data_IF_297658351874
#
_entry.id   IF_297658351874
#
_cell.length_a   1.000
_cell.length_b   1.000
_cell.length_c   1.000
_cell.angle_alpha   90.00
_cell.angle_beta   90.00
_cell.angle_gamma   90.00
#
_symmetry.space_group_name_H-M   'P 1'
#
loop_
_entity.id
_entity.type
_entity.pdbx_description
1 polymer ?
#
# COMPACT_ATOMS: atom_id res chain seq x y z
N UNK A 1 17.15 32.50 3.07
CA UNK A 1 18.03 31.80 2.11
C UNK A 1 18.53 30.71 3.24
N UNK A 2 18.20 30.53 4.29
CA UNK A 2 18.82 29.77 5.32
C UNK A 2 18.24 28.28 5.37
N UNK A 3 17.35 28.08 4.91
CA UNK A 3 16.39 27.08 5.31
C UNK A 3 16.37 25.73 4.75
N UNK A 4 17.52 26.08 3.28
CA UNK A 4 17.53 24.65 2.19
C UNK A 4 18.61 23.96 2.73
N UNK A 5 20.09 24.35 3.16
CA UNK A 5 21.24 24.22 3.88
C UNK A 5 21.64 22.99 4.23
N UNK A 6 20.26 22.90 5.04
CA UNK A 6 19.94 21.80 6.28
C UNK A 6 19.29 20.44 5.79
N UNK A 7 19.03 20.75 4.58
CA UNK A 7 18.23 19.02 3.85
C UNK A 7 18.94 18.31 3.51
N UNK A 8 20.43 18.45 2.83
CA UNK A 8 20.85 17.72 2.23
C UNK A 8 22.47 17.33 3.21
N UNK A 9 22.66 18.21 4.69
CA UNK A 9 23.03 17.85 5.36
C UNK A 9 22.41 16.24 6.29
N UNK A 10 20.98 16.27 6.72
CA UNK A 10 19.98 15.47 7.16
C UNK A 10 20.15 13.80 5.97
N UNK A 11 20.42 14.73 4.91
CA UNK A 11 20.34 12.95 4.34
C UNK A 11 21.99 12.28 4.32
N UNK A 12 22.56 13.17 4.36
CA UNK A 12 23.82 12.77 4.69
C UNK A 12 24.55 11.86 5.93
N UNK A 13 23.92 12.33 7.07
CA UNK A 13 23.74 12.05 8.20
C UNK A 13 23.33 10.49 7.98
N UNK A 14 21.60 10.64 7.93
CA UNK A 14 21.02 9.40 7.62
C UNK A 14 22.23 8.42 7.17
N UNK A 15 22.39 8.78 6.04
CA UNK A 15 23.43 7.71 5.44
C UNK A 15 24.26 7.05 6.27
N UNK A 16 25.38 8.23 6.77
CA UNK A 16 26.14 7.61 7.77
C UNK A 16 25.52 7.16 8.82
N UNK A 17 24.66 7.26 9.38
CA UNK A 17 24.25 6.78 10.63
C UNK A 17 23.57 5.30 10.55
N UNK A 18 23.26 5.21 9.04
CA UNK A 18 23.22 3.65 8.62
C UNK A 18 24.28 2.75 8.03
N UNK A 19 25.55 3.31 7.49
CA UNK A 19 26.28 2.66 6.94
C UNK A 19 26.77 2.25 8.60
N UNK A 20 27.03 3.31 9.71
CA UNK A 20 27.99 2.94 11.03
C UNK A 20 27.03 1.67 11.44
N UNK A 21 25.72 1.82 11.43
CA UNK A 21 24.77 0.83 12.16
C UNK A 21 24.97 -0.30 11.69
N UNK A 22 25.01 -0.61 10.90
CA UNK A 22 25.91 -1.72 9.46
C UNK A 22 26.48 -2.28 10.03
N UNK A 23 27.74 -1.04 9.42
CA UNK A 23 29.48 -2.25 9.74
C UNK A 23 29.69 -2.39 11.81
N UNK A 24 29.42 -1.79 12.28
CA UNK A 24 29.42 -1.95 14.09
C UNK A 24 28.40 -3.28 14.37
N UNK A 25 27.10 -2.98 13.79
CA UNK A 25 26.30 -3.83 14.26
C UNK A 25 26.55 -5.68 14.36
N UNK A 26 27.31 -5.46 12.98
CA UNK A 26 27.64 -7.08 12.97
C UNK A 26 26.32 -7.97 11.76
N UNK A 27 25.83 -7.49 11.55
CA UNK A 27 24.35 -7.85 10.63
C UNK A 27 24.58 -8.89 9.88
N UNK A 28 24.19 -9.90 9.19
CA UNK A 28 24.46 -10.25 8.29
C UNK A 28 24.11 -9.13 6.81
N UNK A 29 24.61 -9.26 5.56
CA UNK A 29 24.36 -8.31 4.75
C UNK A 29 23.55 -8.35 3.97
N UNK A 30 22.87 -9.83 3.80
CA UNK A 30 21.66 -10.73 3.43
C UNK A 30 20.38 -9.90 4.03
N UNK A 31 20.06 -9.10 5.25
CA UNK A 31 19.23 -9.00 6.15
C UNK A 31 19.56 -7.12 6.06
N UNK A 32 20.64 -7.15 6.21
CA UNK A 32 20.51 -5.75 5.85
C UNK A 32 22.27 -4.90 5.78
N UNK A 33 21.86 -4.65 4.15
CA UNK A 33 23.18 -4.04 3.41
C UNK A 33 23.74 -2.72 3.50
N UNK A 34 24.97 -3.01 3.34
CA UNK A 34 24.78 -1.10 3.65
C UNK A 34 24.48 -0.26 2.68
N UNK A 35 24.26 0.86 2.81
CA UNK A 35 24.08 1.63 1.50
C UNK A 35 24.67 1.69 0.29
N UNK A 36 25.77 1.90 0.27
CA UNK A 36 26.39 1.46 -0.93
C UNK A 36 26.20 0.06 -1.49
N UNK A 37 25.95 -0.64 -0.88
CA UNK A 37 25.47 -2.15 -1.86
C UNK A 37 23.98 -1.56 -2.26
N UNK A 38 23.08 -1.43 -1.68
CA UNK A 38 21.88 -0.99 -2.04
C UNK A 38 22.00 -0.55 -3.26
N UNK A 39 22.98 0.33 -3.67
CA UNK A 39 22.98 1.45 -4.48
C UNK A 39 23.73 0.50 -5.95
N UNK A 40 24.12 0.25 -5.48
CA UNK A 40 25.31 -1.38 -6.33
C UNK A 40 23.93 -2.13 -6.85
N UNK A 41 23.16 -2.76 -6.14
CA UNK A 41 22.34 -3.74 -6.34
C UNK A 41 21.30 -2.83 -7.24
N UNK A 42 20.85 -1.80 -6.55
CA UNK A 42 19.84 -0.80 -7.93
C UNK A 42 19.95 -0.69 -9.28
N UNK A 43 21.75 -0.32 -9.15
CA UNK A 43 21.97 -0.21 -10.45
C UNK A 43 22.25 -1.73 -11.38
N UNK A 44 22.56 -2.41 -10.78
CA UNK A 44 22.35 -4.42 -11.49
C UNK A 44 20.72 -4.41 -11.79
N UNK A 45 19.62 -4.34 -10.96
CA UNK A 45 18.10 -4.48 -11.03
C UNK A 45 17.83 -3.41 -12.20
N UNK A 46 18.26 -2.41 -12.96
CA UNK A 46 18.29 -1.50 -13.99
C UNK A 46 18.76 -2.21 -15.15
N UNK A 47 20.05 -2.59 -15.07
CA UNK A 47 21.01 -2.89 -16.05
C UNK A 47 20.40 -4.28 -16.86
N UNK A 48 19.74 -4.88 -15.93
CA UNK A 48 19.41 -6.74 -16.33
C UNK A 48 17.70 -6.67 -16.44
N UNK A 49 17.35 -5.15 -16.59
CA UNK A 49 16.10 -5.02 -16.83
C UNK A 49 14.67 -5.33 -15.77
N UNK A 50 15.46 -6.02 -14.39
CA UNK A 50 14.65 -6.72 -14.08
C UNK A 50 13.68 -6.15 -13.26
N UNK A 51 14.64 -4.98 -12.81
CA UNK A 51 13.10 -3.34 -11.86
C UNK A 51 12.15 -2.90 -12.53
N UNK A 52 12.42 -3.11 -14.29
CA UNK A 52 11.36 -2.37 -15.37
C UNK A 52 10.19 -3.50 -15.09
N UNK A 53 10.78 -4.76 -15.51
CA UNK A 53 9.73 -5.79 -15.51
C UNK A 53 8.60 -5.91 -13.97
N UNK A 54 9.18 -6.08 -13.03
CA UNK A 54 8.97 -5.86 -11.48
C UNK A 54 7.54 -4.72 -11.04
N UNK A 55 8.59 -3.43 -12.22
CA UNK A 55 6.98 -2.46 -11.67
C UNK A 55 5.70 -2.63 -12.43
N UNK A 56 6.36 -3.02 -13.85
CA UNK A 56 5.06 -3.29 -14.87
C UNK A 56 3.73 -4.11 -14.17
N UNK A 57 4.49 -5.45 -13.61
CA UNK A 57 4.02 -6.43 -12.96
C UNK A 57 3.32 -6.02 -11.76
N UNK A 58 3.94 -4.95 -10.74
CA UNK A 58 3.38 -4.37 -9.80
C UNK A 58 2.15 -3.45 -10.06
N UNK A 59 2.63 -2.45 -11.51
CA UNK A 59 1.68 -1.77 -11.34
C UNK A 59 0.07 -2.23 -12.45
N UNK A 60 0.25 -3.42 -12.72
CA UNK A 60 -0.89 -4.98 -13.25
C UNK A 60 -1.85 -4.89 -12.26
N UNK A 61 -1.34 -5.45 -11.24
CA UNK A 61 -1.61 -6.19 -9.90
C UNK A 61 -2.64 -4.67 -9.41
N UNK A 62 -1.88 -3.74 -8.83
CA UNK A 62 -2.45 -2.49 -8.58
C UNK A 62 -3.32 -2.25 -9.20
N UNK A 63 -3.46 -1.82 -10.57
CA UNK A 63 -4.56 -1.48 -11.14
C UNK A 63 -5.76 -2.43 -11.47
N UNK A 64 -5.19 -3.78 -11.36
CA UNK A 64 -6.77 -4.51 -11.19
C UNK A 64 -7.06 -4.95 -10.30
N UNK A 65 -6.64 -4.55 -9.30
CA UNK A 65 -7.09 -4.53 -7.26
C UNK A 65 -7.99 -3.24 -7.14
N UNK A 66 -7.72 -1.98 -7.72
CA UNK A 66 -8.17 -0.54 -7.63
C UNK A 66 -9.39 -0.45 -8.53
N UNK A 67 -9.13 -0.94 -9.69
CA UNK A 67 -10.59 -0.78 -10.56
C UNK A 67 -11.74 -1.65 -10.11
N UNK A 68 -11.18 -2.82 -9.80
CA UNK A 68 -12.49 -3.80 -8.86
C UNK A 68 -13.08 -3.14 -7.70
N UNK A 69 -12.33 -2.64 -6.78
CA UNK A 69 -12.37 -1.80 -5.55
C UNK A 69 -13.13 -0.67 -5.78
N UNK A 70 -12.55 0.28 -6.77
CA UNK A 70 -13.93 1.16 -7.48
C UNK A 70 -14.61 0.92 -8.22
N UNK A 71 -15.42 0.58 -9.07
CA UNK A 71 -16.41 -0.49 -9.43
C UNK A 71 -17.28 -0.88 -7.90
N UNK A 72 -16.79 -1.66 -7.20
CA UNK A 72 -17.39 -2.19 -6.27
C UNK A 72 -17.66 -1.38 -4.97
N UNK A 73 -16.79 -0.38 -4.60
CA UNK A 73 -17.34 0.24 -3.99
C UNK A 73 -18.11 1.43 -4.08
N UNK A 74 -18.08 1.99 -5.44
CA UNK A 74 -18.76 3.13 -6.22
C UNK A 74 -20.62 2.26 -6.14
N UNK A 75 -20.51 0.82 -6.83
CA UNK A 75 -21.72 -0.01 -6.80
C UNK A 75 -22.84 -0.21 -5.78
N UNK A 76 -21.74 -0.33 -4.45
CA UNK A 76 -22.44 -0.26 -2.87
C UNK A 76 -22.39 0.92 -2.75
N UNK A 77 -21.79 1.83 -2.50
CA UNK A 77 -22.17 3.28 -1.97
C UNK A 77 -22.87 3.73 -2.49
N UNK A 78 -23.39 3.88 -4.12
CA UNK A 78 -24.87 4.35 -4.17
C UNK A 78 -25.78 3.83 -4.06
N UNK A 79 -26.01 2.48 -3.37
CA UNK A 79 -26.99 1.40 -3.36
C UNK A 79 -26.95 2.37 -1.88
N UNK A 80 -25.88 2.08 -0.73
CA UNK A 80 -26.30 1.79 0.53
C UNK A 80 -26.52 3.45 1.11
N UNK A 81 -26.05 4.44 -0.15
CA UNK A 81 -26.33 6.21 -0.18
C UNK A 81 -27.60 6.52 -0.14
N UNK A 82 -28.23 5.96 -1.14
CA UNK A 82 -29.58 6.15 -1.41
C UNK A 82 -30.73 5.22 -0.21
N UNK A 83 -30.20 4.31 0.16
CA UNK A 83 -31.16 3.63 0.76
C UNK A 83 -30.71 3.87 2.69
N UNK A 84 -30.83 5.25 2.94
CA UNK A 84 -30.43 5.57 4.38
C UNK A 84 -30.62 4.16 5.49
N UNK A 85 -32.02 4.08 5.46
CA UNK A 85 -32.38 2.82 6.68
C UNK A 85 -31.32 1.44 6.43
N UNK A 86 -30.65 1.23 5.39
CA UNK A 86 -29.51 0.12 5.13
C UNK A 86 -28.42 0.14 5.99
N UNK A 87 -27.89 1.97 5.22
CA UNK A 87 -27.26 2.30 5.54
C UNK A 87 -26.67 2.60 7.23
N UNK A 88 -28.19 2.53 7.93
CA UNK A 88 -27.52 2.59 9.56
C UNK A 88 -27.28 1.95 10.00
N UNK A 89 -27.68 0.68 9.76
CA UNK A 89 -27.40 -0.47 9.89
C UNK A 89 -26.07 -1.12 9.71
N UNK A 90 -25.72 -1.11 8.23
CA UNK A 90 -24.14 -1.28 7.83
C UNK A 90 -23.08 -0.81 8.34
N UNK A 91 -23.26 0.63 8.62
CA UNK A 91 -22.08 1.41 8.95
C UNK A 91 -21.47 1.26 10.45
N UNK A 92 -22.28 0.71 11.47
CA UNK A 92 -21.32 0.50 12.19
C UNK A 92 -20.15 -0.61 11.96
N UNK A 93 -20.90 -1.82 11.38
CA UNK A 93 -20.23 -2.97 10.79
C UNK A 93 -18.54 -2.30 10.03
N UNK A 94 -19.24 -1.26 8.91
CA UNK A 94 -17.84 -0.35 8.34
C UNK A 94 -16.93 -0.26 9.32
N UNK A 95 -17.07 0.60 10.68
CA UNK A 95 -16.79 1.39 11.03
C UNK A 95 -15.37 0.46 12.18
N UNK A 96 -16.34 -0.75 12.34
CA UNK A 96 -14.99 -1.80 13.12
C UNK A 96 -13.97 -2.24 11.79
N UNK A 97 -14.44 -2.57 10.87
CA UNK A 97 -13.34 -3.55 10.01
C UNK A 97 -12.68 -2.33 9.41
N UNK A 98 -13.02 -0.86 8.90
CA UNK A 98 -12.42 -0.48 8.47
C UNK A 98 -11.01 0.36 8.83
N UNK A 99 -10.65 0.19 10.09
CA UNK A 99 -9.17 0.41 11.01
C UNK A 99 -8.53 -0.79 11.03
N UNK A 100 -9.23 -1.89 10.67
CA UNK A 100 -8.29 -3.22 10.64
C UNK A 100 -7.60 -2.84 9.26
N UNK A 101 -6.09 -3.01 10.26
CA UNK A 101 -4.82 -2.72 8.57
C UNK A 101 -5.18 -4.17 7.01
N UNK A 102 -5.12 -3.75 6.11
CA UNK A 102 -5.10 -4.74 5.17
C UNK A 102 -4.04 -5.51 4.91
N UNK A 103 -2.99 -5.60 5.46
CA UNK A 103 -2.27 -6.65 5.59
C UNK A 103 -2.58 -7.19 6.66
N UNK A 104 -3.17 -7.37 7.67
CA UNK A 104 -3.53 -7.95 8.88
C UNK A 104 -4.16 -9.16 8.41
N UNK A 105 -4.92 -9.17 7.46
CA UNK A 105 -5.83 -10.19 6.24
C UNK A 105 -4.85 -11.13 5.69
N UNK A 106 -3.65 -10.78 5.18
CA UNK A 106 -2.50 -11.51 4.81
C UNK A 106 -2.73 -13.49 4.69
N UNK A 107 -2.57 -13.66 6.22
CA UNK A 107 -2.33 -14.98 6.77
C UNK A 107 -3.85 -15.20 5.81
N UNK A 108 -4.74 -15.23 6.24
CA UNK A 108 -5.93 -15.50 6.07
C UNK A 108 -5.53 -15.48 4.02
N UNK A 109 -5.56 -14.35 3.45
CA UNK A 109 -5.87 -14.22 1.78
C UNK A 109 -5.33 -15.36 1.29
N UNK A 110 -3.72 -15.55 1.84
CA UNK A 110 -2.29 -16.43 1.46
C UNK A 110 -3.12 -17.75 1.78
N UNK A 111 -4.10 -18.29 2.98
CA UNK A 111 -4.68 -19.67 3.17
C UNK A 111 -5.70 -19.76 2.00
N UNK A 112 -6.44 -19.05 1.75
CA UNK A 112 -7.49 -18.94 0.41
C UNK A 112 -7.37 -18.84 -0.94
N UNK A 113 -5.98 -17.85 -0.94
CA UNK A 113 -6.09 -18.11 -2.32
C UNK A 113 -4.37 -18.36 -2.97
N UNK A 114 -4.12 -18.94 -1.61
CA UNK A 114 -2.29 -19.59 -2.45
C UNK A 114 -1.37 -18.13 -2.25
N UNK A 115 -0.56 -18.91 -2.44
CA UNK A 115 0.95 -18.01 -2.80
C UNK A 115 1.10 -17.61 -3.96
N UNK A 116 1.29 -16.53 -4.39
CA UNK A 116 1.11 -15.65 -5.72
C UNK A 116 0.56 -13.91 -5.72
N UNK A 117 -0.05 -14.09 -7.41
CA UNK A 117 -0.26 -12.73 -7.82
C UNK A 117 -1.87 -12.03 -6.61
N UNK A 118 -2.80 -13.66 -6.91
CA UNK A 118 -4.39 -13.07 -5.94
C UNK A 118 -4.19 -12.53 -4.47
N UNK A 119 -2.87 -12.94 -3.41
CA UNK A 119 -2.84 -12.01 -2.57
C UNK A 119 -2.45 -10.52 -2.10
N UNK A 120 -1.92 -10.43 -3.46
CA UNK A 120 -1.37 -8.82 -3.52
C UNK A 120 -2.87 -7.84 -3.85
N UNK A 121 -3.84 -8.60 -4.72
CA UNK A 121 -4.56 -8.20 -5.54
C UNK A 121 -5.85 -7.44 -4.86
N UNK A 122 -6.39 -8.48 -3.77
CA UNK A 122 -6.80 -8.85 -2.70
C UNK A 122 -6.79 -7.49 -1.55
N UNK A 123 -5.58 -7.40 -1.22
CA UNK A 123 -4.74 -6.53 -0.41
C UNK A 123 -5.48 -5.77 -1.12
N UNK A 124 -4.88 -5.00 -2.10
CA UNK A 124 -5.22 -3.45 -2.81
C UNK A 124 -6.84 -3.48 -2.85
N UNK A 125 -7.03 -4.22 -3.15
CA UNK A 125 -9.05 -4.64 -3.38
C UNK A 125 -9.13 -3.89 -1.96
N UNK A 126 -8.89 -4.37 -0.76
CA UNK A 126 -9.61 -4.50 0.54
C UNK A 126 -9.37 -2.72 1.23
N UNK A 127 -7.90 -2.26 0.80
CA UNK A 127 -7.01 -1.02 1.00
C UNK A 127 -7.86 0.21 0.52
N UNK A 128 -8.60 -0.38 -0.92
CA UNK A 128 -9.23 1.19 -1.30
C UNK A 128 -10.90 1.10 -1.20
N UNK A 129 -10.96 -0.44 -1.43
CA UNK A 129 -12.47 -0.40 -1.50
C UNK A 129 -13.65 0.30 0.07
N UNK A 130 -13.08 0.34 1.08
CA UNK A 130 -13.74 1.61 1.98
C UNK A 130 -13.49 2.64 1.76
N UNK A 131 -12.40 2.91 1.48
CA UNK A 131 -12.54 4.73 1.16
C UNK A 131 -13.49 5.05 -0.04
N UNK A 132 -13.15 4.30 -1.10
CA UNK A 132 -14.43 4.93 -2.01
C UNK A 132 -15.50 4.58 -1.51
N UNK A 133 -16.16 3.43 -1.13
CA UNK A 133 -17.52 3.57 -0.67
C UNK A 133 -17.79 4.15 0.67
N UNK A 134 -17.42 4.28 1.44
CA UNK A 134 -17.71 5.91 2.46
C UNK A 134 -17.31 6.75 1.54
N UNK A 135 -16.72 6.83 0.46
CA UNK A 135 -16.70 8.48 -0.28
C UNK A 135 -17.84 8.76 -0.74
N UNK A 136 -18.12 7.65 -1.51
CA UNK A 136 -19.38 7.64 -2.53
C UNK A 136 -21.01 7.94 -2.04
N UNK A 137 -21.30 7.08 -0.48
CA UNK A 137 -22.07 7.25 0.45
C UNK A 137 -22.33 8.81 0.73
N UNK A 138 -20.78 8.93 1.28
CA UNK A 138 -21.48 10.78 1.81
C UNK A 138 -21.73 11.58 0.91
N UNK A 139 -20.71 11.27 -0.37
CA UNK A 139 -21.30 12.16 -1.50
C UNK A 139 -22.31 11.93 -1.90
N UNK A 140 -23.59 10.93 -1.62
CA UNK A 140 -25.13 10.90 -2.22
C UNK A 140 -25.55 11.23 -0.63
N UNK A 141 -25.57 10.98 0.14
CA UNK A 141 -26.46 11.79 1.20
C UNK A 141 -26.29 13.13 1.59
N UNK A 142 -24.91 13.80 0.83
CA UNK A 142 -24.79 15.55 0.93
C UNK A 142 -25.38 16.37 -0.44
N UNK A 143 -26.05 15.08 -1.11
CA UNK A 143 -26.79 15.45 -2.29
C UNK A 143 -28.28 15.92 -2.00
N UNK A 144 -28.83 17.22 -1.11
CA UNK A 144 -29.94 17.62 -1.16
C UNK A 144 -31.41 17.76 -2.26
#
# INVERSE_FOLDING_TARGET
MKKYTYVPGSFIAAWLIWELIVRLGGFNEALLPTPYKVLVGFGELIGDGVLFKDIADSLVRFFIGYIISVVAGVFFGLILGWYKGIWNYINPIVQVIRPISPVAWLPFIVLFFGIGQAPAIVIIFIAAFFPVLLSTVSAIQNID
#
